data_IF_791617312783
#
_entry.id   IF_791617312783
#
_cell.length_a   1.000
_cell.length_b   1.000
_cell.length_c   1.000
_cell.angle_alpha   90.00
_cell.angle_beta   90.00
_cell.angle_gamma   90.00
#
_symmetry.space_group_name_H-M   'P 1'
#
loop_
_entity.id
_entity.type
_entity.pdbx_description
1 polymer ?
#
# COMPACT_ATOMS: atom_id res chain seq x y z
N UNK A 1 -26.76 59.09 14.32
CA UNK A 1 -26.59 58.61 12.99
C UNK A 1 -25.51 58.29 12.27
N UNK A 2 -24.46 57.69 12.35
CA UNK A 2 -23.34 57.99 11.72
C UNK A 2 -23.60 58.01 9.97
N UNK A 3 -22.89 58.67 8.84
CA UNK A 3 -23.30 58.58 7.91
C UNK A 3 -21.53 58.42 6.70
N UNK A 4 -21.39 57.58 6.61
CA UNK A 4 -20.51 57.36 6.02
C UNK A 4 -20.68 57.65 4.29
N UNK A 5 -19.78 59.09 3.66
CA UNK A 5 -20.16 59.33 2.39
C UNK A 5 -18.49 58.38 1.66
N UNK A 6 -18.41 58.03 0.70
CA UNK A 6 -17.54 57.98 -0.69
C UNK A 6 -18.06 58.45 -1.67
N UNK A 7 -16.77 58.73 -2.26
CA UNK A 7 -16.49 58.83 -3.76
C UNK A 7 -16.46 58.23 -4.61
N UNK A 8 -17.50 57.67 -5.24
CA UNK A 8 -17.89 57.10 -6.58
C UNK A 8 -17.31 57.76 -7.58
N UNK A 9 -16.77 59.06 -7.90
CA UNK A 9 -16.83 59.19 -9.34
C UNK A 9 -15.24 59.13 -9.47
N UNK A 10 -15.09 58.72 -10.95
CA UNK A 10 -13.85 58.08 -12.18
C UNK A 10 -12.83 58.81 -11.84
N UNK A 11 -13.05 59.76 -11.40
CA UNK A 11 -12.04 60.42 -12.57
C UNK A 11 -10.18 61.39 -11.40
N UNK A 12 -10.56 60.66 -10.16
CA UNK A 12 -9.35 60.94 -9.39
C UNK A 12 -7.97 60.55 -8.91
N UNK A 13 -8.71 59.21 -9.39
CA UNK A 13 -7.37 57.71 -9.40
C UNK A 13 -7.72 56.68 -9.67
N UNK A 14 -7.18 55.68 -9.42
CA UNK A 14 -6.63 54.58 -10.94
C UNK A 14 -7.53 53.30 -9.82
N UNK A 15 -7.81 53.70 -8.88
CA UNK A 15 -8.51 52.95 -7.68
C UNK A 15 -9.87 53.75 -6.77
N UNK A 16 -10.20 54.66 -7.47
CA UNK A 16 -11.44 55.63 -6.92
C UNK A 16 -11.30 55.76 -4.93
N UNK A 17 -12.73 55.31 -4.65
CA UNK A 17 -12.75 55.07 -3.05
C UNK A 17 -13.51 53.47 -2.61
N UNK A 18 -12.88 52.48 -4.14
CA UNK A 18 -12.53 51.29 -4.10
C UNK A 18 -11.16 50.59 -3.74
N UNK A 19 -11.58 49.15 -2.87
CA UNK A 19 -10.45 48.49 -3.00
C UNK A 19 -11.03 46.80 -2.81
N UNK A 20 -9.57 46.38 -3.61
CA UNK A 20 -9.74 44.79 -4.03
C UNK A 20 -9.60 44.14 -2.78
N UNK A 21 -10.90 43.04 -2.17
CA UNK A 21 -10.78 42.48 -0.98
C UNK A 21 -10.23 40.96 -1.69
N UNK A 22 -10.40 39.95 -0.89
CA UNK A 22 -9.88 38.63 -0.99
C UNK A 22 -11.53 37.75 -2.34
N UNK A 23 -12.71 38.46 -1.73
CA UNK A 23 -13.75 38.20 -2.04
C UNK A 23 -14.42 39.08 -3.44
N UNK A 24 -14.23 40.31 -3.60
CA UNK A 24 -14.45 40.87 -4.51
C UNK A 24 -13.56 42.22 -4.85
N UNK A 25 -13.30 42.46 -6.41
CA UNK A 25 -12.01 43.25 -7.03
C UNK A 25 -12.68 44.70 -6.81
N UNK A 26 -13.78 44.64 -6.86
CA UNK A 26 -14.09 46.44 -5.98
C UNK A 26 -14.93 46.89 -4.91
N UNK A 27 -14.70 46.57 -4.01
CA UNK A 27 -15.19 47.03 -3.07
C UNK A 27 -14.94 47.99 -2.32
N UNK A 28 -16.45 48.99 -2.13
CA UNK A 28 -16.26 50.18 -1.77
C UNK A 28 -15.59 50.39 0.04
N UNK A 29 -14.95 51.03 -0.21
CA UNK A 29 -13.82 51.50 1.32
C UNK A 29 -15.10 52.21 2.48
N UNK A 30 -16.30 52.79 2.45
CA UNK A 30 -16.73 53.36 2.75
C UNK A 30 -17.67 52.13 3.96
N UNK A 31 -17.49 50.81 3.31
CA UNK A 31 -18.05 49.54 3.81
C UNK A 31 -17.22 49.00 5.02
N UNK A 32 -16.01 49.23 4.80
CA UNK A 32 -14.77 49.16 5.72
C UNK A 32 -14.91 49.67 7.25
N UNK A 33 -15.09 50.79 6.63
CA UNK A 33 -15.32 51.92 7.68
C UNK A 33 -16.53 51.94 8.46
N UNK A 34 -17.78 51.91 7.56
CA UNK A 34 -18.57 51.68 8.67
C UNK A 34 -18.48 50.21 9.30
N UNK A 35 -18.10 49.37 8.73
CA UNK A 35 -17.78 47.49 9.50
C UNK A 35 -16.73 48.46 11.20
N UNK A 36 -16.09 48.80 10.65
CA UNK A 36 -15.23 49.00 11.84
C UNK A 36 -15.52 50.21 12.90
N UNK A 37 -16.11 50.90 12.62
CA UNK A 37 -17.06 52.07 13.44
C UNK A 37 -18.10 51.05 13.88
N UNK A 38 -19.15 50.02 13.25
CA UNK A 38 -19.83 49.50 14.05
C UNK A 38 -19.15 48.39 14.92
N UNK A 39 -18.12 48.30 14.94
CA UNK A 39 -17.33 47.03 15.69
C UNK A 39 -16.87 47.54 16.94
N UNK A 40 -16.46 49.28 16.85
CA UNK A 40 -15.90 50.22 17.80
C UNK A 40 -17.68 50.78 18.62
N UNK A 41 -18.47 50.26 18.22
CA UNK A 41 -19.74 51.66 18.87
C UNK A 41 -20.68 50.46 19.39
N UNK A 42 -20.56 48.52 19.53
CA UNK A 42 -20.97 47.76 20.00
C UNK A 42 -19.93 47.16 20.45
N UNK A 43 -18.80 47.25 20.87
CA UNK A 43 -17.86 46.72 21.77
C UNK A 43 -17.64 45.07 20.97
N UNK A 44 -17.60 45.22 20.13
CA UNK A 44 -17.55 43.94 18.87
C UNK A 44 -15.90 43.47 18.56
N UNK A 45 -14.99 43.42 19.32
CA UNK A 45 -13.38 43.83 18.69
C UNK A 45 -12.80 42.37 18.66
N UNK A 46 -12.89 41.86 17.44
CA UNK A 46 -12.31 40.39 16.84
C UNK A 46 -10.92 40.56 17.47
N UNK A 47 -10.92 39.29 18.18
CA UNK A 47 -9.46 39.22 18.88
C UNK A 47 -9.35 38.37 18.21
N UNK A 48 -8.03 38.69 17.91
CA UNK A 48 -6.86 37.31 17.44
C UNK A 48 -6.32 36.49 18.50
N UNK A 49 -6.30 34.99 18.27
CA UNK A 49 -6.21 34.10 19.05
C UNK A 49 -4.50 34.19 19.35
N UNK A 50 -4.22 33.73 19.72
CA UNK A 50 -2.52 33.81 20.50
C UNK A 50 -1.59 32.78 19.91
N UNK A 51 -0.98 33.28 19.19
CA UNK A 51 0.10 32.24 18.52
C UNK A 51 0.53 30.68 19.41
N UNK A 52 0.59 30.77 20.64
CA UNK A 52 1.10 29.52 21.36
C UNK A 52 -0.11 28.54 21.65
N UNK A 53 -1.58 29.35 21.55
CA UNK A 53 -2.65 28.17 21.71
C UNK A 53 -2.76 27.74 20.34
N UNK A 54 -2.56 28.35 19.09
CA UNK A 54 -2.33 27.94 17.97
C UNK A 54 -1.36 26.49 17.73
N UNK A 55 0.19 26.61 18.31
CA UNK A 55 0.94 25.65 18.06
C UNK A 55 0.50 24.72 18.95
N UNK A 56 -0.32 24.52 19.98
CA UNK A 56 -0.54 23.87 20.74
C UNK A 56 -1.89 22.99 19.74
N UNK A 57 -2.91 23.51 19.35
CA UNK A 57 -3.88 23.24 18.27
C UNK A 57 -2.79 22.23 17.30
N UNK A 58 -2.12 22.80 16.63
CA UNK A 58 -1.38 21.94 15.50
C UNK A 58 -0.54 20.84 15.68
N UNK A 59 0.15 20.64 17.09
CA UNK A 59 0.67 19.69 17.83
C UNK A 59 -0.44 18.87 18.09
N UNK A 60 -1.49 18.97 18.86
CA UNK A 60 -2.53 17.55 19.34
C UNK A 60 -3.54 17.78 18.14
N UNK A 61 -3.70 18.07 17.28
CA UNK A 61 -4.11 17.60 15.69
C UNK A 61 -3.08 16.42 15.13
N UNK A 62 -2.07 17.09 14.53
CA UNK A 62 -1.03 16.24 14.17
C UNK A 62 -0.79 15.00 14.96
N UNK A 63 -0.52 14.90 16.55
CA UNK A 63 -0.18 13.72 16.93
C UNK A 63 -1.69 12.68 16.83
N UNK A 64 -3.15 13.60 16.85
CA UNK A 64 -3.74 12.19 16.69
C UNK A 64 -4.05 11.79 15.42
N UNK A 65 -3.81 12.74 14.20
CA UNK A 65 -3.65 12.19 12.75
C UNK A 65 -2.50 10.96 12.70
N UNK A 66 -1.46 11.17 13.25
CA UNK A 66 -0.07 9.89 13.35
C UNK A 66 -0.86 8.71 13.71
N UNK A 67 -1.16 8.88 15.04
CA UNK A 67 -1.70 8.01 16.04
C UNK A 67 -3.18 6.97 15.36
N UNK A 68 -3.95 7.59 14.43
CA UNK A 68 -5.04 7.40 13.49
C UNK A 68 -4.09 6.70 12.88
N UNK A 69 -3.41 7.13 11.90
CA UNK A 69 -2.65 6.21 10.82
C UNK A 69 -1.59 4.79 11.69
N UNK A 70 -1.58 4.82 12.91
CA UNK A 70 -1.38 3.30 13.38
C UNK A 70 -1.94 2.33 13.45
N UNK A 71 -3.91 2.54 13.72
CA UNK A 71 -4.54 2.28 14.33
C UNK A 71 -6.05 1.42 13.10
N UNK A 72 -6.10 1.95 12.09
CA UNK A 72 -6.95 2.59 11.31
C UNK A 72 -6.73 1.92 10.06
N UNK A 73 -7.35 1.01 9.15
CA UNK A 73 -7.27 0.08 7.63
C UNK A 73 -7.58 2.24 6.98
N UNK A 74 -7.34 2.25 5.76
CA UNK A 74 -6.76 2.86 4.86
C UNK A 74 -8.27 4.05 4.42
N UNK A 75 -9.66 3.12 4.39
CA UNK A 75 -10.39 3.89 4.47
C UNK A 75 -10.84 4.90 5.47
N UNK A 76 -10.71 4.22 6.65
CA UNK A 76 -10.95 4.77 8.11
C UNK A 76 -10.06 5.99 8.36
N UNK A 77 -9.13 5.64 8.00
CA UNK A 77 -7.73 6.81 7.92
C UNK A 77 -8.16 8.08 7.33
N UNK A 78 -8.44 7.94 5.99
CA UNK A 78 -8.56 9.66 5.19
C UNK A 78 -9.86 9.57 5.53
N UNK A 79 -11.30 8.81 6.18
CA UNK A 79 -12.67 9.51 6.99
C UNK A 79 -12.30 10.29 8.33
N UNK A 80 -11.35 10.06 8.95
CA UNK A 80 -10.52 10.54 10.22
C UNK A 80 -9.80 11.55 9.91
N UNK A 81 -8.74 11.60 9.05
CA UNK A 81 -8.43 13.04 8.65
C UNK A 81 -9.49 14.02 8.27
N UNK A 82 -10.19 13.53 6.77
CA UNK A 82 -11.25 14.61 6.47
C UNK A 82 -12.33 14.53 7.93
N UNK A 83 -12.56 13.84 8.74
CA UNK A 83 -13.59 14.56 10.26
C UNK A 83 -12.48 15.68 10.58
N UNK A 84 -11.49 15.56 11.14
CA UNK A 84 -10.40 16.53 11.52
C UNK A 84 -10.32 17.82 11.34
N UNK A 85 -10.49 17.71 9.67
CA UNK A 85 -10.37 19.04 9.08
C UNK A 85 -11.50 19.97 9.13
N UNK A 86 -12.74 19.17 8.70
CA UNK A 86 -14.52 19.74 9.25
C UNK A 86 -14.61 20.19 10.65
N UNK A 87 -14.11 19.25 11.53
CA UNK A 87 -14.53 19.59 13.08
C UNK A 87 -13.53 20.84 13.31
N UNK A 88 -12.00 20.80 12.55
CA UNK A 88 -11.07 22.27 13.28
C UNK A 88 -11.79 23.57 12.40
N UNK A 89 -12.44 23.17 11.41
CA UNK A 89 -13.21 24.36 10.58
C UNK A 89 -14.15 24.77 10.89
N UNK A 90 -15.06 23.94 11.24
CA UNK A 90 -16.18 24.08 12.08
C UNK A 90 -16.12 25.27 13.66
N UNK A 91 -14.75 24.19 14.62
CA UNK A 91 -14.82 25.22 15.50
C UNK A 91 -13.74 26.53 15.66
N UNK A 92 -13.13 26.61 14.35
CA UNK A 92 -13.00 28.16 13.84
C UNK A 92 -14.18 29.25 13.27
N UNK A 93 -15.51 28.64 12.31
CA UNK A 93 -16.31 29.25 12.13
C UNK A 93 -17.35 29.43 13.05
N UNK A 94 -17.50 28.63 14.66
CA UNK A 94 -17.93 28.84 15.37
C UNK A 94 -17.82 29.95 16.88
N UNK A 95 -15.94 29.45 16.84
CA UNK A 95 -15.39 30.93 17.88
C UNK A 95 -15.68 31.95 17.10
N UNK A 96 -15.92 32.14 16.02
CA UNK A 96 -15.72 33.72 14.88
C UNK A 96 -16.83 34.03 15.33
N UNK A 97 -18.00 33.24 15.16
CA UNK A 97 -19.28 33.78 14.79
C UNK A 97 -20.12 34.13 16.18
N UNK A 98 -20.02 33.41 17.48
CA UNK A 98 -20.62 33.44 18.75
C UNK A 98 -19.38 34.25 19.41
N UNK A 99 -18.31 34.12 19.50
CA UNK A 99 -17.51 34.71 20.01
C UNK A 99 -16.02 35.70 20.14
N UNK A 100 -16.23 36.35 18.76
CA UNK A 100 -15.32 37.11 18.02
C UNK A 100 -13.83 36.98 17.57
N UNK A 101 -14.18 35.68 18.17
CA UNK A 101 -12.31 35.10 17.94
C UNK A 101 -12.02 34.69 16.95
N UNK A 102 -10.47 35.26 16.50
CA UNK A 102 -10.29 34.77 14.77
C UNK A 102 -9.13 33.76 15.25
N UNK A 103 -9.19 32.27 14.72
CA UNK A 103 -8.46 31.60 14.76
C UNK A 103 -7.99 30.92 13.70
N UNK A 104 -6.62 31.33 13.40
CA UNK A 104 -5.85 30.87 12.48
C UNK A 104 -6.16 29.47 11.62
N UNK A 105 -7.09 29.76 10.42
CA UNK A 105 -7.49 28.22 9.87
C UNK A 105 -5.89 27.44 9.01
N UNK A 106 -5.36 28.74 8.41
CA UNK A 106 -4.49 28.62 6.94
C UNK A 106 -3.04 27.64 7.93
N UNK A 107 -2.63 27.81 8.73
CA UNK A 107 -1.41 27.71 9.70
C UNK A 107 -2.01 26.76 10.12
N UNK A 108 -2.83 25.77 10.49
CA UNK A 108 -3.22 24.99 10.97
C UNK A 108 -3.33 24.08 10.04
N UNK A 109 -4.48 23.93 8.96
CA UNK A 109 -4.63 23.07 7.80
C UNK A 109 -3.79 22.54 6.84
N UNK A 110 -2.66 23.67 6.60
CA UNK A 110 -1.40 23.55 5.78
C UNK A 110 -0.65 22.08 6.52
N UNK A 111 0.01 22.22 7.76
CA UNK A 111 0.61 21.24 7.94
C UNK A 111 -0.50 19.57 8.07
N UNK A 112 -1.48 19.63 8.66
CA UNK A 112 -2.51 18.86 8.46
C UNK A 112 -2.40 17.82 7.04
N UNK A 113 -2.68 18.79 6.15
CA UNK A 113 -2.85 18.29 4.72
C UNK A 113 -1.58 17.50 4.04
N UNK A 114 -0.39 18.45 4.49
CA UNK A 114 1.14 17.79 3.87
C UNK A 114 1.13 16.42 5.14
N UNK A 115 0.88 16.23 6.04
CA UNK A 115 0.77 15.00 6.67
C UNK A 115 0.07 13.98 6.22
N UNK A 116 -0.99 14.34 6.29
CA UNK A 116 -1.88 13.39 5.67
C UNK A 116 -1.07 12.69 4.42
N UNK A 117 -1.24 13.77 3.18
CA UNK A 117 -0.45 13.81 2.02
C UNK A 117 1.07 12.47 2.01
N UNK A 118 2.11 12.88 2.68
CA UNK A 118 3.10 12.32 3.15
C UNK A 118 2.81 10.72 3.53
N UNK A 119 1.35 10.30 4.82
CA UNK A 119 1.49 9.28 5.36
C UNK A 119 0.71 8.45 4.33
N UNK A 120 -0.41 9.13 3.20
CA UNK A 120 -0.85 8.25 1.95
C UNK A 120 -0.04 7.93 1.09
N UNK A 121 1.47 8.38 1.12
CA UNK A 121 1.86 8.21 -0.07
C UNK A 121 3.03 6.75 0.53
N UNK A 122 3.25 6.88 1.86
CA UNK A 122 3.43 6.18 2.62
C UNK A 122 3.58 4.72 2.91
N UNK A 123 1.59 4.78 3.05
CA UNK A 123 0.56 3.68 3.05
C UNK A 123 0.85 2.76 1.67
N UNK A 124 0.73 3.48 0.65
CA UNK A 124 0.44 3.29 -0.09
C UNK A 124 1.74 2.01 -0.89
N UNK A 125 3.16 3.01 -1.25
CA UNK A 125 4.49 2.44 -0.87
C UNK A 125 4.83 1.39 -0.47
N UNK A 126 4.21 1.10 0.75
CA UNK A 126 4.18 -0.25 1.71
C UNK A 126 3.46 -1.27 0.97
N UNK A 127 2.45 -1.12 0.78
CA UNK A 127 1.18 -1.97 0.54
C UNK A 127 1.52 -2.64 -1.02
N UNK A 128 2.26 -2.06 -1.95
CA UNK A 128 3.01 -2.39 -3.13
C UNK A 128 4.33 -3.36 -3.07
N UNK A 129 4.68 -2.84 -1.67
CA UNK A 129 5.98 -3.94 -1.53
C UNK A 129 5.23 -5.33 -0.81
N UNK A 130 4.73 -5.35 -0.29
CA UNK A 130 4.16 -6.46 0.62
C UNK A 130 3.41 -7.42 -1.06
N UNK A 131 2.59 -7.01 -1.57
CA UNK A 131 2.05 -7.35 -2.79
C UNK A 131 2.81 -8.41 -3.57
N UNK A 132 4.12 -7.21 -3.91
CA UNK A 132 4.76 -7.81 -5.04
C UNK A 132 5.88 -9.60 -4.45
N UNK A 133 6.14 -9.29 -3.28
CA UNK A 133 7.05 -9.73 -2.43
C UNK A 133 6.35 -11.04 -1.93
N UNK A 134 4.59 -10.88 -2.13
CA UNK A 134 3.85 -12.40 -1.26
C UNK A 134 3.54 -12.49 -2.52
N UNK A 135 3.43 -12.39 -3.62
CA UNK A 135 3.12 -12.98 -5.37
C UNK A 135 4.17 -14.00 -5.17
N UNK A 136 4.99 -13.11 -5.34
CA UNK A 136 6.86 -13.74 -5.90
C UNK A 136 7.00 -14.63 -4.83
N UNK A 137 6.49 -14.67 -3.55
CA UNK A 137 6.86 -15.64 -2.95
C UNK A 137 6.33 -16.82 -2.90
N UNK A 138 4.72 -16.56 -3.26
CA UNK A 138 3.71 -17.85 -3.31
C UNK A 138 3.52 -18.66 -4.51
N UNK A 139 4.17 -18.32 -5.68
CA UNK A 139 3.88 -18.61 -7.23
C UNK A 139 5.51 -19.52 -7.19
N UNK A 140 6.38 -19.24 -6.67
CA UNK A 140 7.02 -20.34 -6.73
C UNK A 140 6.77 -21.91 -5.56
N UNK A 141 5.74 -21.77 -5.07
CA UNK A 141 5.73 -22.59 -4.06
C UNK A 141 4.03 -23.24 -4.66
N UNK A 142 3.75 -22.48 -5.17
CA UNK A 142 1.97 -22.75 -5.82
C UNK A 142 1.53 -22.92 -7.24
N UNK A 143 1.13 -24.44 -7.58
CA UNK A 143 1.02 -23.96 -9.00
C UNK A 143 -0.20 -23.06 -9.36
N UNK A 144 0.02 -22.49 -11.11
CA UNK A 144 -1.16 -21.49 -11.22
C UNK A 144 -2.15 -21.81 -11.11
N UNK A 145 -2.76 -22.88 -10.81
CA UNK A 145 -4.12 -23.82 -10.60
C UNK A 145 -4.97 -23.42 -9.57
N UNK A 146 -3.82 -23.84 -8.14
CA UNK A 146 -3.81 -23.29 -7.13
C UNK A 146 -3.99 -21.86 -6.81
N UNK A 147 -3.44 -20.74 -7.13
CA UNK A 147 -3.28 -19.82 -7.23
C UNK A 147 -4.76 -18.99 -7.79
N UNK A 148 -4.98 -19.54 -9.00
CA UNK A 148 -6.33 -19.18 -9.50
C UNK A 148 -7.51 -19.60 -8.75
N UNK A 149 -7.82 -20.73 -7.86
CA UNK A 149 -9.02 -21.48 -6.85
C UNK A 149 -8.38 -20.55 -5.68
N UNK A 150 -7.47 -20.13 -4.95
CA UNK A 150 -7.55 -19.08 -3.71
C UNK A 150 -7.89 -17.42 -4.82
N UNK A 151 -7.52 -17.25 -5.70
CA UNK A 151 -8.51 -15.74 -5.88
C UNK A 151 -9.43 -16.21 -6.36
N UNK A 152 -10.30 -17.04 -6.40
CA UNK A 152 -11.71 -17.22 -6.50
C UNK A 152 -12.66 -17.52 -5.10
N UNK A 153 -11.65 -18.33 -4.35
CA UNK A 153 -12.23 -18.97 -3.28
C UNK A 153 -11.17 -18.27 -1.75
N UNK A 154 -11.41 -17.61 -1.63
CA UNK A 154 -9.94 -17.29 -0.24
C UNK A 154 -10.53 -18.37 0.70
N UNK A 155 -11.37 -18.78 0.67
CA UNK A 155 -11.82 -19.52 1.81
C UNK A 155 -11.30 -21.00 1.73
N UNK A 156 -10.79 -21.67 0.90
CA UNK A 156 -10.26 -23.02 0.92
C UNK A 156 -8.93 -23.16 1.63
N UNK A 157 -8.18 -21.41 1.70
CA UNK A 157 -6.98 -21.77 2.52
C UNK A 157 -7.45 -21.82 4.18
N UNK A 158 -8.98 -22.10 4.93
CA UNK A 158 -9.18 -22.28 6.34
C UNK A 158 -8.78 -23.99 6.57
N UNK A 159 -8.10 -23.39 7.33
CA UNK A 159 -7.99 -24.61 8.32
C UNK A 159 -8.52 -25.55 8.72
N UNK A 160 -8.73 -26.96 8.19
CA UNK A 160 -9.82 -27.70 8.15
C UNK A 160 -9.62 -28.72 6.89
N UNK A 161 -8.54 -29.82 7.33
CA UNK A 161 -8.26 -30.86 6.48
C UNK A 161 -9.26 -31.48 5.77
N UNK A 162 -9.04 -32.33 4.18
CA UNK A 162 -9.73 -33.11 3.62
C UNK A 162 -9.24 -33.95 3.00
N UNK A 163 -9.47 -35.71 3.61
CA UNK A 163 -9.29 -36.69 2.96
C UNK A 163 -9.40 -37.05 1.37
N UNK A 164 -8.29 -36.50 1.02
CA UNK A 164 -8.01 -37.11 -0.54
C UNK A 164 -7.18 -38.28 -0.71
N UNK A 165 -7.76 -38.49 -1.73
CA UNK A 165 -6.82 -40.00 -2.88
C UNK A 165 -6.18 -38.86 -3.40
N UNK A 166 -4.40 -38.82 -3.35
CA UNK A 166 -3.49 -38.44 -3.53
C UNK A 166 -2.46 -38.84 -4.50
N UNK A 167 -1.67 -38.72 -5.72
CA UNK A 167 -0.25 -39.47 -5.78
C UNK A 167 0.77 -38.69 -5.43
N UNK A 168 1.82 -38.94 -4.86
CA UNK A 168 3.18 -38.06 -3.67
C UNK A 168 4.10 -39.03 -5.22
N UNK A 169 5.24 -37.88 -5.53
CA UNK A 169 6.11 -37.57 -5.90
C UNK A 169 7.16 -37.06 -5.26
N UNK A 170 8.64 -37.91 -4.89
CA UNK A 170 9.86 -37.91 -4.46
C UNK A 170 11.19 -37.99 -5.58
N UNK A 171 11.84 -36.62 -5.82
CA UNK A 171 13.17 -36.79 -6.54
C UNK A 171 13.94 -36.06 -5.50
N UNK A 172 15.03 -36.78 -6.11
CA UNK A 172 16.53 -36.49 -5.04
C UNK A 172 18.02 -36.70 -6.27
N UNK A 173 18.56 -35.76 -6.03
CA UNK A 173 19.87 -35.62 -6.92
C UNK A 173 20.59 -37.01 -6.34
N UNK A 174 21.29 -37.64 -7.62
CA UNK A 174 22.16 -38.98 -7.14
C UNK A 174 23.66 -38.17 -6.77
N UNK A 175 24.05 -38.82 -5.53
CA UNK A 175 25.58 -38.28 -5.77
C UNK A 175 25.67 -36.64 -4.89
N UNK A 176 24.75 -36.14 -4.45
CA UNK A 176 24.74 -34.34 -4.48
C UNK A 176 25.59 -34.18 -2.95
N UNK A 177 25.51 -35.11 -1.85
CA UNK A 177 26.08 -34.93 -0.71
C UNK A 177 27.53 -34.77 -1.21
N UNK A 178 28.45 -35.44 -1.95
CA UNK A 178 29.98 -35.36 -2.47
C UNK A 178 30.05 -34.71 -3.20
N UNK A 179 29.00 -34.49 -4.27
CA UNK A 179 29.53 -32.72 -5.02
C UNK A 179 29.32 -31.75 -4.02
N UNK A 180 28.34 -31.72 -3.19
CA UNK A 180 28.29 -29.97 -2.51
C UNK A 180 29.30 -30.19 -1.36
N UNK A 181 30.19 -31.28 -0.98
CA UNK A 181 31.46 -31.46 -0.13
C UNK A 181 32.81 -31.33 -0.96
N UNK A 182 32.58 -30.63 -2.10
CA UNK A 182 33.76 -29.93 -2.84
C UNK A 182 34.03 -28.78 -4.06
N UNK A 183 32.36 -28.71 -4.13
CA UNK A 183 32.02 -27.50 -5.22
C UNK A 183 31.81 -26.01 -4.22
N UNK A 184 32.14 -25.48 -4.87
CA UNK A 184 32.31 -23.92 -4.42
C UNK A 184 30.14 -23.60 -4.03
N UNK A 185 30.23 -23.21 -2.98
CA UNK A 185 28.97 -22.82 -2.67
C UNK A 185 27.68 -22.29 -3.41
N UNK A 186 28.68 -21.03 -4.26
CA UNK A 186 27.88 -20.60 -5.38
C UNK A 186 27.74 -21.24 -6.58
N UNK A 187 28.60 -22.72 -6.85
CA UNK A 187 28.10 -23.52 -7.71
C UNK A 187 26.63 -24.33 -7.24
N UNK A 188 27.07 -24.74 -6.02
CA UNK A 188 25.91 -25.59 -5.98
C UNK A 188 24.70 -24.70 -5.87
N UNK A 189 24.59 -23.61 -4.95
CA UNK A 189 23.17 -22.97 -5.66
C UNK A 189 22.63 -22.57 -7.11
N UNK A 190 24.09 -22.72 -8.03
CA UNK A 190 23.60 -22.76 -9.25
C UNK A 190 22.47 -23.40 -10.14
N UNK A 191 23.66 -24.85 -9.38
CA UNK A 191 23.04 -26.30 -10.22
C UNK A 191 21.41 -26.26 -9.58
N UNK A 192 21.19 -26.42 -8.37
CA UNK A 192 19.81 -26.19 -7.37
C UNK A 192 19.47 -25.40 -8.08
N UNK A 193 19.50 -23.94 -8.07
CA UNK A 193 18.25 -23.27 -9.05
C UNK A 193 17.68 -23.50 -10.09
N UNK A 194 19.09 -23.95 -11.18
CA UNK A 194 18.52 -24.51 -12.26
C UNK A 194 17.89 -25.80 -12.19
N UNK A 195 17.83 -26.65 -11.33
CA UNK A 195 17.56 -28.28 -11.29
C UNK A 195 16.07 -27.92 -10.95
N UNK A 196 16.10 -27.35 -9.87
CA UNK A 196 14.15 -26.94 -9.79
C UNK A 196 13.64 -25.98 -10.00
N UNK A 197 14.20 -25.12 -11.20
CA UNK A 197 13.84 -24.30 -12.08
C UNK A 197 13.01 -25.11 -13.06
N UNK A 198 13.85 -26.34 -13.58
CA UNK A 198 13.38 -27.33 -14.74
C UNK A 198 12.18 -28.34 -14.00
N UNK A 199 12.36 -28.83 -12.88
CA UNK A 199 11.53 -29.79 -12.20
C UNK A 199 10.41 -29.22 -12.18
N UNK A 200 10.22 -27.78 -11.75
CA UNK A 200 9.02 -27.28 -11.15
C UNK A 200 7.97 -26.80 -12.71
N UNK A 201 8.80 -26.54 -13.97
CA UNK A 201 8.27 -26.67 -14.95
C UNK A 201 7.81 -27.99 -15.51
N UNK A 202 8.48 -29.13 -15.25
CA UNK A 202 7.84 -30.44 -15.63
C UNK A 202 6.61 -31.03 -14.60
N UNK A 203 6.30 -30.11 -12.98
CA UNK A 203 5.60 -30.20 -12.19
C UNK A 203 4.39 -29.71 -12.70
N UNK A 204 4.17 -28.35 -12.69
CA UNK A 204 2.92 -27.49 -13.02
C UNK A 204 2.46 -27.95 -14.54
N UNK A 205 3.46 -28.40 -15.73
CA UNK A 205 2.86 -28.95 -16.68
C UNK A 205 2.00 -30.10 -16.97
N UNK A 206 1.93 -30.62 -15.54
CA UNK A 206 1.05 -31.87 -15.28
C UNK A 206 0.18 -31.62 -14.20
N UNK A 207 -0.11 -30.35 -13.76
CA UNK A 207 -0.76 -29.49 -12.47
C UNK A 207 -0.77 -30.10 -11.20
N UNK A 208 0.69 -30.52 -10.94
CA UNK A 208 1.65 -31.30 -9.60
C UNK A 208 1.72 -29.76 -8.72
N UNK A 209 1.53 -29.99 -7.42
CA UNK A 209 1.61 -29.12 -6.44
C UNK A 209 2.92 -29.50 -5.75
N UNK A 210 3.97 -28.75 -5.05
CA UNK A 210 5.27 -28.76 -4.75
C UNK A 210 4.50 -28.36 -3.43
N UNK A 211 5.17 -29.57 -2.33
CA UNK A 211 5.02 -28.86 -0.90
C UNK A 211 6.21 -28.42 -0.44
N UNK A 212 7.51 -28.95 -0.25
CA UNK A 212 8.52 -28.47 0.00
C UNK A 212 9.84 -28.99 -0.88
N UNK A 213 10.88 -28.41 -0.85
CA UNK A 213 12.10 -28.78 -1.35
C UNK A 213 12.83 -29.04 0.34
N UNK A 214 13.64 -29.68 -0.08
CA UNK A 214 14.43 -30.59 1.07
C UNK A 214 15.71 -30.97 0.70
N UNK A 215 16.99 -30.04 0.76
CA UNK A 215 17.96 -30.13 0.43
C UNK A 215 18.19 -29.77 -0.92
N UNK A 216 18.72 -31.15 -1.39
CA UNK A 216 18.29 -31.78 -2.75
C UNK A 216 17.72 -32.00 -3.44
N UNK A 217 16.56 -32.28 -2.50
CA UNK A 217 15.17 -33.37 -2.74
C UNK A 217 14.27 -32.44 -3.06
N UNK A 218 13.40 -32.56 -3.85
CA UNK A 218 11.52 -32.20 -4.13
C UNK A 218 10.38 -33.05 -3.92
N UNK A 219 10.09 -32.60 -2.82
CA UNK A 219 8.18 -33.54 -2.59
C UNK A 219 6.97 -32.48 -3.10
N UNK A 220 6.49 -33.72 -4.38
CA UNK A 220 5.57 -32.78 -4.97
C UNK A 220 4.37 -34.15 -4.72
N UNK A 221 2.54 -33.53 -5.32
CA UNK A 221 2.14 -34.22 -5.00
C UNK A 221 0.82 -33.51 -6.17
N UNK A 222 -0.16 -34.94 -6.52
CA UNK A 222 -1.05 -34.64 -7.48
C UNK A 222 -2.37 -34.85 -6.89
N UNK A 223 -3.29 -34.21 -7.10
CA UNK A 223 -4.73 -34.37 -6.80
C UNK A 223 -5.62 -35.47 -7.41
N UNK A 224 -6.30 -35.78 -7.51
CA UNK A 224 -7.71 -36.04 -8.87
C UNK A 224 -8.35 -35.12 -8.70
N UNK A 225 -8.76 -34.50 -9.83
CA UNK A 225 -10.12 -34.27 -10.67
C UNK A 225 -11.27 -34.47 -10.55
N UNK A 226 -12.12 -34.47 -9.48
CA UNK A 226 -13.27 -35.05 -8.88
C UNK A 226 -13.36 -36.73 -9.04
N UNK A 227 -13.81 -37.28 -9.55
CA UNK A 227 -14.29 -38.97 -9.90
C UNK A 227 -12.99 -39.82 -10.31
N UNK A 228 -11.97 -38.64 -11.42
CA UNK A 228 -11.07 -39.47 -12.68
C UNK A 228 -9.81 -39.83 -11.34
N UNK A 229 -9.49 -41.10 -11.73
CA UNK A 229 -8.35 -41.02 -11.06
C UNK A 229 -6.99 -40.87 -12.11
N UNK A 230 -6.24 -39.52 -12.24
CA UNK A 230 -5.58 -39.61 -13.17
C UNK A 230 -3.78 -38.69 -12.52
N UNK A 231 -4.04 -38.88 -11.51
CA UNK A 231 -3.20 -38.70 -10.44
C UNK A 231 -2.02 -39.31 -10.54
N UNK A 232 -1.99 -40.92 -10.31
CA UNK A 232 -0.57 -41.50 -10.95
C UNK A 232 -0.22 -41.48 -12.45
N UNK A 233 -1.08 -40.96 -13.03
CA UNK A 233 -0.52 -41.28 -14.64
C UNK A 233 0.06 -39.79 -14.64
N UNK A 234 0.01 -38.80 -13.88
CA UNK A 234 0.34 -37.47 -14.27
C UNK A 234 1.61 -37.35 -13.57
N UNK A 235 1.72 -38.28 -12.12
CA UNK A 235 2.88 -38.24 -11.32
C UNK A 235 4.04 -39.21 -12.23
N UNK A 236 3.73 -40.05 -13.15
CA UNK A 236 4.39 -40.79 -14.10
C UNK A 236 4.75 -40.22 -15.36
N UNK A 237 4.10 -39.65 -15.66
CA UNK A 237 4.76 -38.42 -16.88
C UNK A 237 5.45 -37.22 -16.62
N UNK A 238 4.91 -36.55 -14.93
CA UNK A 238 6.19 -35.66 -14.89
C UNK A 238 7.50 -36.40 -14.66
N UNK A 239 6.98 -37.35 -13.81
CA UNK A 239 8.64 -38.50 -13.31
C UNK A 239 9.56 -37.96 -14.75
N UNK A 240 8.89 -38.94 -15.56
CA UNK A 240 9.71 -39.05 -17.60
C UNK A 240 9.87 -38.04 -17.75
N UNK A 241 8.96 -36.41 -17.58
CA UNK A 241 9.73 -35.20 -18.31
C UNK A 241 10.63 -34.86 -17.35
N UNK A 242 10.88 -34.70 -15.67
CA UNK A 242 11.86 -34.44 -14.99
C UNK A 242 13.30 -35.56 -14.98
N UNK A 243 13.22 -36.73 -15.48
CA UNK A 243 14.42 -37.48 -15.76
C UNK A 243 15.05 -37.00 -17.04
N UNK A 244 14.21 -36.89 -18.34
CA UNK A 244 14.47 -36.48 -19.38
C UNK A 244 15.28 -34.62 -19.56
N UNK A 245 14.99 -33.88 -18.64
CA UNK A 245 15.60 -32.56 -18.44
C UNK A 245 16.43 -32.84 -17.43
N UNK A 246 16.94 -33.51 -16.48
CA UNK A 246 17.74 -33.91 -15.83
C UNK A 246 19.43 -34.69 -16.84
N UNK A 247 18.88 -35.82 -18.02
CA UNK A 247 19.69 -35.56 -18.85
C UNK A 247 20.15 -34.99 -19.32
N UNK A 248 19.84 -33.92 -20.46
CA UNK A 248 20.19 -32.73 -21.11
C UNK A 248 20.91 -31.47 -20.06
N UNK A 249 20.61 -31.70 -19.07
CA UNK A 249 21.37 -30.59 -18.01
C UNK A 249 22.97 -31.04 -17.37
N UNK A 250 22.17 -32.54 -17.46
CA UNK A 250 23.88 -33.61 -17.35
C UNK A 250 25.03 -33.22 -18.36
N UNK A 251 24.23 -33.72 -19.66
CA UNK A 251 24.99 -33.33 -20.84
C UNK A 251 25.77 -31.92 -20.98
N UNK A 252 25.22 -31.08 -20.36
CA UNK A 252 25.47 -29.36 -20.83
C UNK A 252 26.52 -29.10 -19.27
N UNK A 253 26.54 -30.05 -18.15
CA UNK A 253 27.10 -29.49 -17.30
C UNK A 253 28.50 -30.61 -17.36
N UNK A 254 28.65 -31.64 -18.17
CA UNK A 254 29.54 -32.33 -18.21
C UNK A 254 30.51 -31.60 -19.64
N UNK A 255 29.78 -31.20 -20.29
CA UNK A 255 30.25 -30.15 -21.66
C UNK A 255 31.23 -28.92 -21.49
N UNK A 256 30.72 -29.04 -19.74
CA UNK A 256 31.76 -27.11 -19.41
C UNK A 256 32.73 -28.44 -17.83
N UNK A 257 33.25 -29.40 -17.82
CA UNK A 257 33.75 -29.84 -16.90
C UNK A 257 33.35 -29.69 -15.56
N UNK A 258 32.00 -29.49 -15.36
CA UNK A 258 31.05 -29.35 -14.38
C UNK A 258 30.47 -30.73 -13.65
N UNK A 259 30.33 -31.03 -12.22
CA UNK A 259 29.84 -32.02 -11.93
C UNK A 259 28.65 -31.88 -11.42
N UNK A 260 27.54 -32.30 -11.31
CA UNK A 260 27.46 -33.82 -10.31
C UNK A 260 26.69 -34.99 -10.93
N UNK A 261 26.11 -35.13 -12.37
CA UNK A 261 25.37 -35.64 -12.76
C UNK A 261 26.33 -36.94 -13.49
#
# INVERSE_FOLDING_TARGET
KLVFLADTSTQASQYGDVSPTPVDSIFPRAYIWSNAANMLLTGALVTLAPYGLTIVIVVLLSALLVLSAWRLATLWFSAAALGILVMYAGLAFGAFAVGGYLLPVLPVLMPLVVLYLFSSVYRYAQLEHYEGVLEGSLQSYLSPRLMAQIRTDPDILKLGGARKRITVLFSDIVEFTAFSDQADPEEVQDVLETYFADAAKAIFSQDGIIDKYMGDGILTFFENDGDNITSAARAVDCALQMQAQAQELDQFYRSQNRSPF
#
